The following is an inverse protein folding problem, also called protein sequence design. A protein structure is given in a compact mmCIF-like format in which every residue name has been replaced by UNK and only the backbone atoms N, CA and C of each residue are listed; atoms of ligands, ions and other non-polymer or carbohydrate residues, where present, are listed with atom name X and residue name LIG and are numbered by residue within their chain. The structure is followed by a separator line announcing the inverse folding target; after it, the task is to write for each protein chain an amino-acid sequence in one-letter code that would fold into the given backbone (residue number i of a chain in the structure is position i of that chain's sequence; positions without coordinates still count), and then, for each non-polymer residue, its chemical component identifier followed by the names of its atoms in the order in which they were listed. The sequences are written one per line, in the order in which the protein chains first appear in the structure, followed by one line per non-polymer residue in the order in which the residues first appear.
data_IF_170453175139
#
_entry.id   IF_170453175139
#
_cell.length_a   1.000
_cell.length_b   1.000
_cell.length_c   1.000
_cell.angle_alpha   90.00
_cell.angle_beta   90.00
_cell.angle_gamma   90.00
#
_symmetry.space_group_name_H-M   'P 1'
#
loop_
_entity.id
_entity.type
_entity.pdbx_description
1 polymer ?
#
# COMPACT_ATOMS: atom_id res chain seq x y z
N UNK A 1 5.31 -95.19 -30.50
CA UNK A 1 3.67 -94.79 -29.71
C UNK A 1 4.20 -93.85 -28.44
N UNK A 2 3.36 -93.12 -28.55
CA UNK A 2 3.60 -91.71 -27.32
C UNK A 2 4.41 -90.57 -27.69
N UNK A 3 4.17 -89.65 -28.03
CA UNK A 3 5.15 -88.29 -27.95
C UNK A 3 4.89 -87.78 -26.39
N UNK A 4 6.08 -87.61 -25.99
CA UNK A 4 6.22 -86.06 -24.39
C UNK A 4 6.66 -85.36 -24.73
N UNK A 5 5.60 -84.57 -24.60
CA UNK A 5 5.37 -83.21 -24.06
C UNK A 5 6.78 -82.42 -23.68
N UNK A 6 7.16 -81.55 -24.38
CA UNK A 6 8.74 -80.71 -23.51
C UNK A 6 7.53 -79.51 -23.19
N UNK A 7 7.37 -79.34 -22.53
CA UNK A 7 7.25 -77.59 -21.43
C UNK A 7 8.01 -76.79 -21.89
N UNK A 8 7.19 -75.80 -22.90
CA UNK A 8 8.22 -74.53 -22.93
C UNK A 8 7.86 -73.59 -22.39
N UNK A 9 9.01 -72.96 -20.98
CA UNK A 9 8.26 -71.84 -19.94
C UNK A 9 8.45 -70.64 -20.87
N UNK A 10 7.45 -70.08 -20.44
CA UNK A 10 7.33 -68.33 -21.46
C UNK A 10 7.34 -67.78 -19.70
N UNK A 11 8.89 -66.91 -20.66
CA UNK A 11 9.07 -65.70 -19.72
C UNK A 11 8.01 -64.27 -19.62
N UNK A 12 7.70 -64.28 -18.79
CA UNK A 12 6.40 -62.56 -19.12
C UNK A 12 7.09 -61.84 -18.81
N UNK A 13 7.13 -60.68 -19.82
CA UNK A 13 7.49 -59.24 -19.22
C UNK A 13 6.83 -58.70 -19.37
N UNK A 14 6.64 -58.09 -17.89
CA UNK A 14 6.00 -57.24 -17.25
C UNK A 14 6.22 -56.20 -17.62
N UNK A 15 5.83 -55.60 -18.83
CA UNK A 15 5.18 -54.10 -19.24
C UNK A 15 4.83 -53.36 -17.88
N UNK A 16 5.80 -52.43 -17.23
CA UNK A 16 5.38 -51.39 -16.14
C UNK A 16 4.54 -50.41 -16.74
N UNK A 17 3.48 -50.20 -16.56
CA UNK A 17 2.03 -49.50 -16.98
C UNK A 17 2.61 -47.89 -15.93
N UNK A 18 3.00 -46.94 -16.57
CA UNK A 18 3.15 -45.55 -15.92
C UNK A 18 1.70 -45.26 -15.98
N UNK A 19 1.42 -44.79 -14.64
CA UNK A 19 0.48 -44.23 -14.60
C UNK A 19 0.67 -42.40 -14.05
N UNK A 20 -0.50 -42.41 -15.39
CA UNK A 20 -0.30 -40.93 -15.36
C UNK A 20 -1.00 -40.32 -14.64
N UNK A 21 -0.67 -39.44 -13.71
CA UNK A 21 -0.89 -38.84 -12.63
C UNK A 21 -1.34 -37.39 -13.45
N UNK A 22 -3.32 -37.31 -13.20
CA UNK A 22 -3.65 -36.90 -13.65
C UNK A 22 -3.49 -35.25 -12.63
N UNK A 23 -3.70 -34.05 -13.23
CA UNK A 23 -3.74 -32.91 -12.70
C UNK A 23 -2.48 -32.16 -11.99
N UNK A 24 -1.16 -31.80 -12.97
CA UNK A 24 -0.73 -30.68 -13.14
C UNK A 24 -1.03 -29.79 -13.58
N UNK A 25 -1.68 -28.73 -12.92
CA UNK A 25 -2.69 -27.72 -13.60
C UNK A 25 -1.21 -27.00 -13.44
N UNK A 26 -0.89 -25.98 -14.66
CA UNK A 26 -0.08 -25.27 -14.94
C UNK A 26 -0.22 -24.27 -13.46
N UNK A 27 0.45 -24.05 -12.09
CA UNK A 27 0.14 -22.87 -11.19
C UNK A 27 -0.13 -21.69 -12.22
N UNK A 28 -0.76 -21.21 -12.22
CA UNK A 28 -1.39 -19.71 -12.78
C UNK A 28 -0.34 -19.17 -12.24
N UNK A 29 0.73 -18.27 -13.31
CA UNK A 29 1.49 -17.43 -12.60
C UNK A 29 0.55 -16.27 -12.05
N UNK A 30 1.15 -16.36 -10.71
CA UNK A 30 0.58 -15.24 -10.11
C UNK A 30 0.89 -14.05 -10.57
N UNK A 31 -0.28 -13.53 -11.37
CA UNK A 31 -0.62 -11.79 -12.17
C UNK A 31 0.27 -10.59 -10.58
N UNK A 32 1.47 -10.53 -10.97
CA UNK A 32 2.46 -9.50 -10.15
C UNK A 32 1.34 -8.18 -10.25
N UNK A 33 1.05 -8.08 -9.52
CA UNK A 33 -0.25 -6.27 -9.47
C UNK A 33 0.50 -5.27 -9.28
N UNK A 34 2.09 -5.37 -9.67
CA UNK A 34 3.01 -4.33 -9.97
C UNK A 34 4.17 -4.99 -10.18
N UNK A 35 4.95 -3.82 -10.75
CA UNK A 35 5.95 -4.10 -11.47
C UNK A 35 7.28 -2.84 -10.66
N UNK A 36 8.56 -3.79 -10.20
CA UNK A 36 9.46 -2.79 -9.52
C UNK A 36 10.91 -3.16 -10.96
N UNK A 37 10.94 -1.74 -10.72
CA UNK A 37 12.35 -1.82 -12.09
C UNK A 37 13.79 -1.15 -10.76
N UNK A 38 14.47 -1.85 -11.17
CA UNK A 38 15.78 -1.12 -10.05
C UNK A 38 16.94 -0.73 -11.07
N UNK A 39 17.14 0.48 -10.80
CA UNK A 39 17.79 1.49 -11.85
C UNK A 39 19.51 2.00 -11.75
N UNK A 40 19.30 1.84 -9.80
CA UNK A 40 20.90 2.62 -9.59
C UNK A 40 20.58 1.26 -7.93
N UNK A 41 22.22 2.19 -7.24
CA UNK A 41 22.45 1.87 -6.25
C UNK A 41 21.58 2.59 -4.79
N UNK A 42 21.46 1.79 -3.83
CA UNK A 42 21.02 2.65 -2.74
C UNK A 42 22.30 2.82 -1.97
N UNK A 43 22.11 4.37 -1.31
CA UNK A 43 23.28 4.65 -0.58
C UNK A 43 23.81 3.48 0.18
N UNK A 44 25.07 3.79 0.70
CA UNK A 44 25.68 3.49 1.84
C UNK A 44 26.17 4.04 2.91
N UNK A 45 24.80 3.56 3.97
CA UNK A 45 24.76 4.54 5.38
C UNK A 45 26.17 3.61 6.41
N UNK A 46 26.85 5.05 6.70
CA UNK A 46 27.83 4.33 7.84
C UNK A 46 26.94 4.24 9.67
N UNK A 47 27.15 3.35 9.96
CA UNK A 47 26.45 3.13 11.31
C UNK A 47 27.25 4.09 12.10
N UNK A 48 26.46 5.14 12.93
CA UNK A 48 27.48 5.97 14.09
C UNK A 48 26.97 7.78 13.50
N UNK A 49 26.92 7.66 12.38
CA UNK A 49 27.23 9.10 11.87
C UNK A 49 25.45 9.63 12.63
N UNK A 50 24.76 10.55 12.73
CA UNK A 50 23.92 10.99 13.14
C UNK A 50 22.92 11.24 11.66
N UNK A 51 22.60 10.24 11.69
CA UNK A 51 21.23 9.79 10.47
C UNK A 51 20.14 10.91 11.14
N UNK A 52 19.36 11.66 10.03
CA UNK A 52 17.78 12.26 10.74
C UNK A 52 17.21 11.97 9.70
N UNK A 53 15.92 10.94 9.67
CA UNK A 53 14.89 10.24 9.20
C UNK A 53 13.78 11.11 9.21
N UNK A 54 13.07 11.38 8.10
CA UNK A 54 11.47 12.01 8.04
C UNK A 54 10.66 10.89 7.04
N UNK A 55 10.54 9.99 8.47
CA UNK A 55 9.52 8.71 7.83
C UNK A 55 8.21 8.71 7.75
N UNK A 56 7.39 10.30 7.31
CA UNK A 56 6.24 10.08 7.74
C UNK A 56 5.84 11.70 6.90
N UNK A 57 4.26 11.86 6.15
CA UNK A 57 4.26 13.25 5.53
C UNK A 57 4.11 14.39 6.47
N UNK A 58 4.13 14.08 7.84
CA UNK A 58 4.12 15.32 8.70
C UNK A 58 5.82 15.13 10.10
N UNK A 59 6.65 14.29 9.34
CA UNK A 59 7.64 13.80 10.09
C UNK A 59 7.07 12.64 11.50
N UNK A 60 6.69 13.50 12.19
CA UNK A 60 6.34 12.89 13.59
C UNK A 60 4.89 12.17 13.70
N UNK A 61 4.45 11.33 14.72
CA UNK A 61 2.93 11.38 14.87
C UNK A 61 2.04 12.48 15.53
N UNK A 62 2.58 13.04 15.94
CA UNK A 62 2.09 14.53 16.78
C UNK A 62 2.13 15.85 15.31
N UNK A 63 2.36 15.58 14.23
CA UNK A 63 2.14 16.65 13.12
C UNK A 63 3.14 17.95 12.98
N UNK A 64 4.52 17.67 13.73
CA UNK A 64 5.02 19.08 14.27
C UNK A 64 5.79 19.78 13.07
N UNK A 65 5.85 18.61 12.11
CA UNK A 65 7.04 19.10 10.96
C UNK A 65 8.47 19.69 10.88
N UNK A 66 8.60 19.59 12.28
CA UNK A 66 9.90 20.30 12.65
C UNK A 66 11.06 19.37 13.53
N UNK A 67 12.16 19.91 12.39
CA UNK A 67 13.49 18.69 12.06
C UNK A 67 14.16 19.69 13.21
N UNK A 68 14.68 18.70 14.65
CA UNK A 68 15.78 19.36 15.24
C UNK A 68 17.55 19.05 14.43
N UNK A 69 17.56 19.13 13.28
CA UNK A 69 18.89 19.52 12.60
C UNK A 69 18.85 21.35 12.06
N UNK A 70 20.17 21.87 12.78
CA UNK A 70 20.24 22.77 13.00
C UNK A 70 21.86 23.45 12.53
N UNK A 71 22.32 22.39 11.73
CA UNK A 71 23.52 22.84 10.23
C UNK A 71 23.24 23.85 9.41
N UNK A 72 22.32 24.32 8.98
CA UNK A 72 21.10 25.40 8.17
C UNK A 72 20.57 25.66 9.38
N UNK A 73 21.03 27.24 9.52
CA UNK A 73 20.50 27.88 10.56
C UNK A 73 20.76 29.89 9.93
N UNK A 74 20.07 30.76 10.59
CA UNK A 74 19.97 32.30 10.35
C UNK A 74 21.28 33.01 9.78
N UNK A 75 22.25 32.32 10.55
CA UNK A 75 23.43 32.53 10.05
C UNK A 75 24.69 31.80 8.84
N UNK A 76 23.71 30.64 8.29
CA UNK A 76 24.40 30.11 7.37
C UNK A 76 23.53 29.68 6.00
N UNK A 77 22.18 29.98 6.44
CA UNK A 77 21.05 30.08 4.51
C UNK A 77 21.48 30.43 4.22
N UNK A 78 22.43 31.56 3.99
CA UNK A 78 23.10 32.56 2.98
C UNK A 78 23.51 31.80 1.52
N UNK A 79 24.77 30.57 2.37
CA UNK A 79 25.45 30.10 1.72
C UNK A 79 24.85 28.55 0.84
N UNK A 80 23.19 28.35 0.64
CA UNK A 80 23.02 27.01 0.23
C UNK A 80 22.89 27.52 -1.15
N UNK A 81 23.46 26.01 -1.44
CA UNK A 81 23.44 25.98 -3.03
C UNK A 81 23.00 24.86 -3.30
N UNK A 82 22.13 24.33 -4.99
CA UNK A 82 21.46 23.34 -5.09
C UNK A 82 22.78 22.41 -5.41
N UNK A 83 22.73 21.16 -4.35
CA UNK A 83 23.96 19.75 -4.25
C UNK A 83 23.60 18.97 -5.59
N UNK A 84 21.82 18.92 -5.79
CA UNK A 84 21.47 18.06 -7.00
C UNK A 84 20.29 18.61 -6.98
N UNK A 85 19.74 17.78 -8.51
CA UNK A 85 18.39 17.83 -9.02
C UNK A 85 17.89 16.94 -9.63
N UNK A 86 16.60 16.38 -9.24
CA UNK A 86 15.61 15.35 -9.80
C UNK A 86 14.89 15.71 -11.11
N UNK A 87 14.90 14.95 -11.82
CA UNK A 87 13.79 15.46 -13.11
C UNK A 87 12.86 14.29 -13.50
N UNK A 88 11.93 14.57 -12.82
CA UNK A 88 10.45 13.69 -12.74
C UNK A 88 9.88 13.52 -13.78
N UNK A 89 10.20 11.94 -14.30
CA UNK A 89 9.76 10.97 -15.51
C UNK A 89 8.09 11.78 -16.20
N UNK A 90 8.42 12.05 -17.65
CA UNK A 90 7.16 12.65 -18.09
C UNK A 90 6.02 11.71 -17.76
N UNK A 91 4.63 12.14 -16.99
CA UNK A 91 3.43 11.71 -16.85
C UNK A 91 3.31 11.46 -15.00
N UNK A 92 4.70 11.61 -14.43
CA UNK A 92 4.30 11.41 -13.02
C UNK A 92 4.70 12.93 -12.69
N UNK A 93 3.54 13.47 -11.54
CA UNK A 93 3.35 14.64 -10.88
C UNK A 93 3.78 14.14 -9.15
N UNK A 94 4.63 15.03 -8.67
CA UNK A 94 5.04 15.11 -7.47
C UNK A 94 4.84 16.72 -6.35
N UNK A 95 3.96 17.41 -7.30
CA UNK A 95 3.41 18.87 -6.60
C UNK A 95 3.26 18.46 -5.62
N UNK A 96 2.63 17.73 -4.41
CA UNK A 96 1.67 17.92 -3.04
C UNK A 96 2.44 16.95 -2.34
N UNK A 97 3.47 16.20 -2.81
CA UNK A 97 4.22 15.04 -1.96
C UNK A 97 5.22 15.64 -1.15
N UNK A 98 5.37 15.63 -0.14
CA UNK A 98 6.30 15.46 0.75
C UNK A 98 7.18 14.43 0.85
N UNK A 99 8.33 14.43 0.41
CA UNK A 99 9.45 13.70 0.03
C UNK A 99 9.69 12.74 1.27
N UNK A 100 9.82 11.38 1.75
CA UNK A 100 10.29 10.89 2.71
C UNK A 100 11.70 10.64 2.58
N UNK A 101 12.38 10.78 3.27
CA UNK A 101 13.64 10.51 3.61
C UNK A 101 14.48 9.39 4.68
N UNK A 102 14.82 8.33 4.41
CA UNK A 102 14.85 7.31 5.47
C UNK A 102 16.16 6.63 5.13
N UNK A 103 17.11 6.80 5.77
CA UNK A 103 18.54 5.37 5.97
C UNK A 103 19.10 6.18 3.84
N UNK A 104 18.95 7.47 4.29
CA UNK A 104 19.82 7.94 2.71
C UNK A 104 18.48 7.53 1.39
N UNK A 105 17.43 7.04 1.65
CA UNK A 105 17.06 6.73 0.69
C UNK A 105 15.76 7.73 0.54
N UNK A 106 15.59 8.93 -0.35
CA UNK A 106 14.56 9.40 -0.75
C UNK A 106 13.36 8.98 -1.70
N UNK A 107 12.42 8.65 -0.88
CA UNK A 107 10.85 8.84 -1.33
C UNK A 107 9.68 9.52 -1.90
N UNK A 108 9.46 9.23 -3.28
CA UNK A 108 8.60 10.43 -3.83
C UNK A 108 7.52 9.07 -4.26
N UNK A 109 6.05 10.10 -4.28
CA UNK A 109 4.94 9.09 -4.89
C UNK A 109 4.14 9.79 -5.74
N UNK A 110 3.69 9.40 -6.70
CA UNK A 110 2.91 10.04 -7.74
C UNK A 110 2.05 8.99 -8.54
N UNK A 111 0.53 9.45 -8.34
CA UNK A 111 -0.39 8.45 -9.28
C UNK A 111 0.09 6.91 -8.42
N UNK A 112 -0.05 6.01 -9.07
CA UNK A 112 0.15 4.66 -8.82
C UNK A 112 1.67 4.13 -8.64
N UNK A 113 2.85 5.21 -8.81
CA UNK A 113 4.28 5.25 -8.67
C UNK A 113 4.77 5.37 -7.71
N UNK A 114 5.65 4.49 -7.22
CA UNK A 114 6.61 5.21 -6.00
C UNK A 114 7.66 5.15 -6.92
N UNK A 115 8.97 5.89 -6.43
CA UNK A 115 10.05 6.28 -6.87
C UNK A 115 11.27 6.21 -5.70
N UNK A 116 12.15 5.33 -5.64
CA UNK A 116 13.13 5.76 -4.79
C UNK A 116 14.42 6.43 -5.49
N UNK A 117 15.10 7.18 -4.54
CA UNK A 117 16.30 7.99 -4.80
C UNK A 117 17.04 7.65 -4.09
N UNK A 118 18.59 7.85 -4.08
CA UNK A 118 19.57 7.83 -3.53
C UNK A 118 19.58 9.99 -2.78
N UNK A 119 19.30 10.11 -1.91
CA UNK A 119 18.94 11.26 -1.37
C UNK A 119 20.70 12.01 -1.00
N UNK A 120 22.03 11.20 -1.35
CA UNK A 120 22.77 12.29 -1.84
C UNK A 120 23.56 12.39 -2.77
N UNK A 121 22.97 11.84 -3.44
CA UNK A 121 23.13 11.65 -5.44
C UNK A 121 22.53 12.73 -6.18
N UNK A 122 21.17 12.49 -5.74
CA UNK A 122 19.89 12.87 -6.90
C UNK A 122 19.99 11.61 -7.88
N UNK A 123 20.56 10.56 -7.56
CA UNK A 123 19.72 9.28 -8.92
C UNK A 123 18.87 8.15 -8.29
N UNK A 124 17.94 7.71 -9.62
CA UNK A 124 17.14 7.15 -8.94
C UNK A 124 17.71 5.84 -8.89
N UNK A 125 17.00 4.77 -7.96
CA UNK A 125 17.26 3.65 -7.35
C UNK A 125 16.55 2.62 -7.68
N UNK A 126 15.48 2.47 -7.16
CA UNK A 126 14.32 1.77 -7.96
C UNK A 126 12.76 2.47 -8.16
N UNK A 127 11.88 2.19 -9.03
CA UNK A 127 10.34 2.64 -9.25
C UNK A 127 9.73 1.09 -9.09
N UNK A 128 8.70 1.72 -8.71
CA UNK A 128 7.50 0.71 -8.32
C UNK A 128 6.15 1.16 -9.40
N UNK A 129 5.60 0.74 -10.09
CA UNK A 129 4.53 0.74 -10.52
C UNK A 129 3.49 -0.14 -10.19
N UNK A 130 1.44 0.25 -10.02
CA UNK A 130 0.74 -0.31 -9.45
C UNK A 130 0.46 -1.02 -10.60
N UNK A 131 -0.70 -2.26 -11.36
CA UNK A 131 -1.34 -2.10 -12.05
C UNK A 131 -2.55 -1.79 -11.60
N UNK A 132 -3.45 -1.51 -12.80
CA UNK A 132 -5.20 -0.87 -12.23
C UNK A 132 -5.49 -0.41 -11.63
N UNK A 133 -4.70 0.49 -11.33
CA UNK A 133 -5.16 1.88 -10.30
C UNK A 133 -5.39 3.19 -11.58
N UNK A 134 -5.91 3.93 -11.79
CA UNK A 134 -6.29 5.05 -12.12
C UNK A 134 -5.08 6.31 -11.16
N UNK A 135 -4.33 6.97 -11.44
CA UNK A 135 -3.21 8.09 -10.74
C UNK A 135 -4.37 9.10 -10.11
N UNK A 136 -3.82 9.71 -9.65
CA UNK A 136 -4.87 10.57 -8.49
C UNK A 136 -4.04 11.51 -7.82
N UNK A 137 -3.96 12.46 -7.15
CA UNK A 137 -3.16 13.40 -6.65
C UNK A 137 -2.98 12.62 -5.04
N UNK A 138 -1.87 13.06 -4.71
CA UNK A 138 -1.32 12.08 -3.45
C UNK A 138 -0.09 13.04 -2.59
N UNK A 139 -0.07 12.64 -1.53
CA UNK A 139 0.77 13.73 -0.59
C UNK A 139 2.32 12.84 0.15
N UNK A 140 2.11 11.81 -0.66
CA UNK A 140 3.99 11.16 0.09
C UNK A 140 3.06 9.90 0.50
N UNK A 141 4.05 8.81 0.88
CA UNK A 141 3.72 7.72 1.09
C UNK A 141 4.25 7.77 3.04
N UNK A 142 4.20 6.65 3.82
CA UNK A 142 4.28 6.29 4.90
C UNK A 142 5.68 5.54 4.89
N UNK A 143 6.88 5.56 5.67
CA UNK A 143 7.76 4.47 5.73
C UNK A 143 7.46 4.26 7.64
N UNK A 144 7.35 2.67 7.39
CA UNK A 144 7.26 2.19 8.99
C UNK A 144 8.23 0.46 8.94
N UNK A 145 8.68 0.12 9.52
CA UNK A 145 9.55 -1.19 9.85
C UNK A 145 10.23 -1.72 8.51
N UNK A 146 10.68 -1.02 7.70
CA UNK A 146 11.95 -1.65 6.52
C UNK A 146 10.52 -1.38 5.36
N UNK A 147 8.94 -1.24 5.43
CA UNK A 147 8.03 -0.95 4.39
C UNK A 147 7.37 0.25 4.20
N UNK A 148 7.32 0.84 2.38
CA UNK A 148 6.94 1.55 2.54
C UNK A 148 5.28 1.50 2.08
N UNK A 149 4.51 2.21 2.86
CA UNK A 149 3.16 2.38 2.50
C UNK A 149 2.75 3.43 1.53
N UNK A 150 2.30 2.98 0.48
CA UNK A 150 1.74 4.31 -0.59
C UNK A 150 0.44 3.55 -0.92
N UNK A 151 -0.80 4.40 -1.98
CA UNK A 151 -1.95 4.37 -1.73
C UNK A 151 -2.59 4.50 -3.34
N UNK A 152 -3.61 3.82 -3.63
CA UNK A 152 -3.44 4.72 -5.07
C UNK A 152 -5.30 4.34 -5.23
N UNK A 153 -5.85 4.91 -5.41
CA UNK A 153 -7.25 5.28 -5.58
C UNK A 153 -7.87 4.92 -4.13
N UNK A 154 -8.34 4.11 -3.62
CA UNK A 154 -9.42 3.14 -2.87
C UNK A 154 -8.05 1.85 -2.20
N UNK A 155 -7.25 1.88 -2.55
CA UNK A 155 -6.41 0.53 -1.87
C UNK A 155 -5.39 1.40 -1.42
N UNK A 156 -4.74 0.57 -0.42
CA UNK A 156 -2.98 0.38 0.39
C UNK A 156 -2.42 -0.28 -0.37
N UNK A 157 -1.26 0.57 -0.32
CA UNK A 157 0.04 -1.25 -1.09
C UNK A 157 0.72 -0.99 0.01
N UNK A 158 1.67 -2.27 0.15
CA UNK A 158 2.84 -2.21 0.67
C UNK A 158 4.21 -2.65 0.02
N UNK A 159 5.15 -2.02 0.21
CA UNK A 159 6.28 -2.04 -0.66
C UNK A 159 7.50 -2.63 0.06
N UNK A 160 8.49 -3.50 0.13
CA UNK A 160 9.81 -3.27 1.02
C UNK A 160 10.89 -1.68 0.72
N UNK A 161 11.19 -1.38 1.53
CA UNK A 161 11.61 0.04 1.42
C UNK A 161 12.99 0.07 0.69
N UNK A 162 13.30 -0.91 0.53
CA UNK A 162 14.93 -1.54 0.31
C UNK A 162 14.83 -1.62 -1.38
N UNK A 163 13.77 -2.71 -2.05
CA UNK A 163 13.54 -3.56 -2.62
C UNK A 163 13.01 -2.80 -3.79
N UNK A 164 11.50 -2.21 -3.33
CA UNK A 164 10.59 -1.86 -3.74
C UNK A 164 9.93 -2.74 -4.14
N UNK A 165 10.09 -4.22 -4.05
CA UNK A 165 9.14 -5.45 -3.73
C UNK A 165 8.28 -5.19 -2.91
N UNK A 166 6.83 -5.80 -3.78
CA UNK A 166 5.24 -5.46 -2.95
C UNK A 166 5.17 -6.83 -1.60
N UNK A 167 5.16 -6.38 -0.72
CA UNK A 167 5.49 -7.26 0.20
C UNK A 167 3.90 -8.79 0.39
N UNK A 168 4.15 -9.33 0.00
CA UNK A 168 3.31 -10.69 -0.71
C UNK A 168 2.45 -10.56 0.82
N UNK A 169 2.95 -10.66 2.12
CA UNK A 169 1.69 -11.41 3.11
C UNK A 169 0.60 -9.59 3.61
N UNK A 170 1.00 -8.55 3.00
CA UNK A 170 0.00 -7.62 3.31
C UNK A 170 -1.39 -7.63 1.86
N UNK A 171 -2.75 -7.79 2.67
CA UNK A 171 -3.42 -7.71 1.60
C UNK A 171 -3.51 -8.84 0.96
N UNK A 172 -3.86 -8.88 -0.58
CA UNK A 172 -3.51 -9.51 -1.44
C UNK A 172 -2.53 -9.19 -2.26
N UNK A 173 -1.54 -9.57 -2.30
CA UNK A 173 -0.18 -9.88 -3.37
C UNK A 173 0.76 -8.30 -2.74
N UNK A 174 0.36 -7.92 -1.63
CA UNK A 174 1.30 -6.47 -1.22
C UNK A 174 0.19 -5.05 -1.46
N UNK A 175 -0.99 -5.79 -1.82
CA UNK A 175 -2.26 -4.43 -2.27
C UNK A 175 -3.30 -4.53 -1.68
N UNK A 176 -3.92 -3.83 -0.91
CA UNK A 176 -5.34 -3.96 0.15
C UNK A 176 -6.16 -3.24 -0.71
N UNK A 177 -7.69 -2.96 -0.65
CA UNK A 177 -8.89 -2.50 -1.18
C UNK A 177 -9.35 -2.31 0.20
N UNK A 178 -8.85 -1.42 0.69
CA UNK A 178 -9.15 -1.15 2.35
C UNK A 178 -10.58 -0.50 2.47
N UNK A 179 -11.17 0.05 1.56
CA UNK A 179 -12.09 0.89 1.68
C UNK A 179 -13.53 -0.46 1.32
N UNK A 180 -13.26 -1.31 0.09
CA UNK A 180 -14.20 -2.41 0.07
C UNK A 180 -14.27 -3.61 1.43
N UNK A 181 -13.22 -3.66 1.57
CA UNK A 181 -13.36 -4.76 2.66
C UNK A 181 -13.82 -3.88 4.26
N UNK A 182 -13.65 -2.46 4.41
CA UNK A 182 -13.94 -1.78 5.29
C UNK A 182 -15.72 -1.63 5.31
N UNK A 183 -16.33 -1.69 4.01
CA UNK A 183 -17.81 -1.71 3.83
C UNK A 183 -18.20 -3.29 3.91
N UNK A 184 -17.45 -4.25 3.25
CA UNK A 184 -17.75 -5.16 3.56
C UNK A 184 -18.11 -5.47 5.25
N UNK A 185 -16.94 -5.31 5.69
CA UNK A 185 -16.95 -6.08 7.01
C UNK A 185 -17.73 -5.29 8.37
N UNK A 186 -18.76 -3.94 7.73
CA UNK A 186 -18.77 -3.24 8.53
C UNK A 186 -20.50 -3.19 8.38
N UNK A 187 -20.82 -3.55 6.88
CA UNK A 187 -22.58 -3.59 6.18
C UNK A 187 -22.34 -4.72 5.31
N UNK A 188 -22.19 -6.01 5.84
CA UNK A 188 -22.42 -7.31 5.67
C UNK A 188 -23.22 -7.40 4.42
N UNK A 189 -24.50 -7.10 4.76
CA UNK A 189 -25.89 -7.04 4.09
C UNK A 189 -26.31 -6.44 2.67
N UNK A 190 -25.59 -4.71 2.99
CA UNK A 190 -25.25 -4.07 1.99
C UNK A 190 -24.20 -4.11 1.26
N UNK A 191 -23.06 -4.85 1.46
CA UNK A 191 -22.03 -4.41 0.60
C UNK A 191 -21.37 -5.91 0.46
N UNK A 192 -21.28 -7.16 -0.68
CA UNK A 192 -21.33 -8.02 -0.95
C UNK A 192 -19.06 -8.80 -1.03
N UNK A 193 -19.02 -9.60 -0.70
CA UNK A 193 -17.93 -10.10 -1.01
C UNK A 193 -16.82 -9.09 -2.20
N UNK A 194 -15.66 -8.71 -2.40
CA UNK A 194 -15.24 -8.08 -3.64
C UNK A 194 -15.70 -7.05 -4.04
N UNK A 195 -16.69 -5.93 -3.18
CA UNK A 195 -16.93 -4.77 -3.36
C UNK A 195 -16.42 -3.71 -3.91
N UNK A 196 -16.50 -3.40 -5.08
CA UNK A 196 -15.58 -2.02 -5.73
C UNK A 196 -15.80 -0.85 -5.02
N UNK A 197 -15.25 -0.10 -4.02
CA UNK A 197 -16.02 1.22 -3.20
C UNK A 197 -15.59 2.36 -4.03
N UNK A 198 -14.16 2.23 -5.28
CA UNK A 198 -14.51 3.45 -6.19
C UNK A 198 -15.66 3.88 -6.67
N UNK A 199 -16.53 2.70 -7.21
CA UNK A 199 -18.06 3.06 -7.22
C UNK A 199 -18.86 3.80 -7.04
N UNK A 200 -18.70 4.02 -5.12
CA UNK A 200 -18.71 4.88 -4.53
C UNK A 200 -17.90 6.58 -4.52
N UNK A 201 -17.12 5.97 -4.89
CA UNK A 201 -16.06 8.01 -4.99
C UNK A 201 -15.06 7.86 -3.87
N UNK A 202 -15.36 6.25 -2.67
CA UNK A 202 -13.94 6.35 -2.00
C UNK A 202 -12.35 6.47 -2.85
N UNK A 203 -12.29 6.88 -2.13
CA UNK A 203 -10.31 6.96 -2.47
C UNK A 203 -9.66 7.84 -1.11
N UNK A 204 -8.32 7.94 -1.38
CA UNK A 204 -7.32 8.11 -0.55
C UNK A 204 -6.83 9.08 -1.00
N UNK A 205 -6.11 10.20 -0.18
CA UNK A 205 -5.37 11.41 -0.95
C UNK A 205 -4.30 12.08 -0.06
N UNK A 206 -4.64 11.30 1.16
CA UNK A 206 -3.50 11.42 2.44
C UNK A 206 -2.57 10.10 2.99
N UNK A 207 -1.59 10.60 3.06
CA UNK A 207 -0.65 9.17 3.85
C UNK A 207 -1.18 8.59 4.49
N UNK A 208 -1.51 7.31 4.81
CA UNK A 208 -1.63 6.58 6.50
C UNK A 208 -0.75 6.76 7.70
N UNK A 209 -1.35 6.52 8.58
CA UNK A 209 -0.44 6.62 9.62
C UNK A 209 -0.44 5.65 9.89
N UNK A 210 0.49 5.34 11.35
CA UNK A 210 1.45 4.27 11.62
C UNK A 210 1.82 4.41 13.17
N UNK A 211 0.77 3.40 13.70
CA UNK A 211 1.46 3.29 15.50
C UNK A 211 1.27 1.98 15.88
N UNK A 212 2.04 0.61 16.26
CA UNK A 212 1.94 -0.11 17.31
C UNK A 212 1.72 -1.06 16.32
N UNK A 213 2.14 -1.33 15.47
CA UNK A 213 1.52 -2.76 14.39
C UNK A 213 0.47 -2.08 13.28
N UNK A 214 -0.18 -0.84 13.90
CA UNK A 214 -1.95 -0.60 13.07
C UNK A 214 -1.45 0.62 11.97
N UNK A 215 -1.71 0.47 11.21
CA UNK A 215 -2.18 1.53 9.81
C UNK A 215 -3.35 2.10 10.06
N UNK A 216 -3.69 3.52 10.08
CA UNK A 216 -4.70 4.11 10.04
C UNK A 216 -4.66 5.18 8.66
N UNK A 217 -6.17 4.90 8.13
CA UNK A 217 -6.37 5.35 7.18
C UNK A 217 -7.87 5.74 6.76
N UNK A 218 -7.88 6.56 5.95
CA UNK A 218 -9.08 7.72 5.60
C UNK A 218 -9.50 8.24 4.43
N UNK A 219 -10.82 8.10 4.03
CA UNK A 219 -11.17 8.18 2.63
C UNK A 219 -11.17 10.18 2.82
N UNK A 220 -11.08 10.13 1.02
CA UNK A 220 -11.15 11.56 1.00
C UNK A 220 -12.06 12.32 0.33
N UNK A 221 -12.39 13.20 -0.15
CA UNK A 221 -13.20 13.86 -1.40
C UNK A 221 -14.60 13.85 -1.12
N UNK A 222 -15.12 14.69 -0.33
CA UNK A 222 -16.61 15.16 0.21
C UNK A 222 -17.51 14.92 -1.05
N UNK A 223 -16.36 15.90 -2.22
CA UNK A 223 -17.66 16.26 -3.26
C UNK A 223 -18.63 15.31 -4.17
N UNK A 224 -17.37 14.01 -3.99
CA UNK A 224 -17.62 12.99 -4.54
C UNK A 224 -19.05 12.02 -3.79
N UNK A 225 -19.75 12.83 -2.37
CA UNK A 225 -20.95 12.37 -2.16
C UNK A 225 -20.79 10.86 -1.62
N UNK A 226 -19.17 10.62 -1.49
CA UNK A 226 -19.20 9.68 -0.43
C UNK A 226 -19.90 9.47 0.59
N UNK A 227 -20.62 7.93 1.18
CA UNK A 227 -21.86 7.92 2.32
C UNK A 227 -20.18 7.67 3.09
N UNK A 228 -21.14 8.01 4.41
CA UNK A 228 -20.29 8.37 5.79
C UNK A 228 -18.74 9.48 5.40
N UNK A 229 -17.83 8.75 6.10
CA UNK A 229 -16.30 9.81 6.08
C UNK A 229 -15.22 8.12 6.82
N UNK A 230 -15.22 7.00 5.48
CA UNK A 230 -14.38 6.08 6.48
C UNK A 230 -13.13 6.36 7.13
N UNK A 231 -12.93 6.26 8.47
CA UNK A 231 -11.63 5.43 8.83
C UNK A 231 -11.47 4.58 9.12
N UNK A 232 -10.09 3.86 8.69
CA UNK A 232 -9.81 2.01 9.28
C UNK A 232 -8.77 2.20 9.08
N UNK A 233 -8.76 1.28 10.25
CA UNK A 233 -7.26 1.18 11.11
C UNK A 233 -7.25 -0.63 10.40
N UNK A 234 -6.06 -1.33 9.91
CA UNK A 234 -5.36 -2.57 9.66
C UNK A 234 -4.21 -2.87 10.25
N UNK A 235 -4.40 -4.25 10.23
CA UNK A 235 -3.00 -4.69 11.17
C UNK A 235 -1.62 -4.45 9.72
N UNK A 236 -0.63 -3.78 10.17
CA UNK A 236 0.51 -3.19 9.08
C UNK A 236 1.52 -4.30 8.51
N UNK A 237 1.14 -5.32 8.99
CA UNK A 237 1.85 -6.86 9.02
C UNK A 237 0.50 -7.69 7.11
N UNK A 238 -0.63 -7.64 7.81
CA UNK A 238 -1.87 -9.02 7.28
C UNK A 238 -2.49 -7.55 6.10
N UNK A 239 -2.57 -6.37 7.05
CA UNK A 239 -4.03 -6.14 6.21
C UNK A 239 -4.98 -5.87 6.61
N UNK A 240 -5.31 -7.16 7.53
CA UNK A 240 -6.41 -7.33 8.41
C UNK A 240 -7.51 -5.95 9.06
N UNK A 241 -8.64 -6.04 8.46
CA UNK A 241 -9.44 -4.50 9.38
C UNK A 241 -9.29 -5.07 11.19
N UNK A 242 -8.88 -4.10 11.62
CA UNK A 242 -8.87 -4.30 13.21
C UNK A 242 -9.98 -3.30 13.62
N UNK A 243 -10.71 -2.24 13.18
CA UNK A 243 -11.92 -1.23 12.78
C UNK A 243 -12.01 -0.05 11.90
N UNK A 244 -12.99 -0.55 12.09
CA UNK A 244 -13.93 0.69 10.92
C UNK A 244 -14.93 1.57 11.52
N UNK A 245 -14.32 3.59 11.42
CA UNK A 245 -15.01 3.82 11.79
C UNK A 245 -16.03 4.79 11.16
N UNK A 246 -17.01 5.57 11.14
CA UNK A 246 -17.67 6.68 10.38
C UNK A 246 -17.94 7.63 11.15
N UNK A 247 -17.28 9.08 10.03
CA UNK A 247 -17.41 10.63 10.47
C UNK A 247 -19.14 10.90 10.44
N UNK A 248 -19.75 9.95 9.23
CA UNK A 248 -21.02 10.25 9.55
C UNK A 248 -21.61 9.08 9.74
N UNK A 249 -22.75 8.84 10.63
CA UNK A 249 -23.40 7.79 10.69
C UNK A 249 -24.04 6.88 9.77
N UNK A 250 -24.20 5.95 8.78
CA UNK A 250 -24.80 5.31 8.25
C UNK A 250 -26.06 4.37 8.29
N UNK A 251 -25.97 3.67 10.05
CA UNK A 251 -27.12 2.82 10.34
C UNK A 251 -27.39 2.88 12.01
N UNK A 252 -27.64 1.84 12.77
CA UNK A 252 -28.06 2.27 14.02
C UNK A 252 -26.64 1.05 14.94
N UNK A 253 -25.58 0.79 13.73
CA UNK A 253 -24.34 -0.05 14.15
C UNK A 253 -23.30 0.98 14.06
N UNK A 254 -23.40 2.07 13.53
CA UNK A 254 -22.43 3.45 13.72
C UNK A 254 -22.84 4.01 14.93
N UNK A 255 -21.26 4.50 15.77
CA UNK A 255 -20.94 5.12 16.49
C UNK A 255 -21.57 6.39 16.60
N UNK A 256 -22.57 6.76 17.52
CA UNK A 256 -23.11 8.19 17.71
C UNK A 256 -24.43 8.52 16.84
N UNK A 257 -25.20 6.58 16.04
CA UNK A 257 -26.62 7.21 15.63
C UNK A 257 -27.29 7.52 16.46
N UNK A 258 -28.17 7.51 17.45
CA UNK A 258 -28.69 7.55 18.21
C UNK A 258 -29.14 9.14 18.10
N UNK A 259 -27.81 10.35 18.21
CA UNK A 259 -27.60 11.34 18.05
C UNK A 259 -28.20 12.15 16.52
N UNK A 260 -27.35 11.28 15.70
CA UNK A 260 -26.95 11.73 14.20
C UNK A 260 -28.44 11.59 13.75
N UNK A 261 -29.55 10.43 14.09
CA UNK A 261 -30.51 9.79 13.06
C UNK A 261 -32.12 11.13 13.55
N UNK A 262 -32.11 11.15 14.54
CA UNK A 262 -33.17 12.48 14.81
C UNK A 262 -32.99 13.89 13.93
N UNK A 263 -31.62 14.22 14.23
CA UNK A 263 -31.09 15.38 13.63
C UNK A 263 -31.51 16.20 12.29
N UNK A 264 -31.06 14.61 11.52
CA UNK A 264 -30.31 14.39 10.14
C UNK A 264 -31.65 13.87 9.01
N UNK A 265 -32.52 13.09 9.89
CA UNK A 265 -33.81 13.22 9.10
C UNK A 265 -33.59 11.91 8.11
N UNK A 266 -34.19 12.06 6.77
CA UNK A 266 -34.55 11.76 5.69
C UNK A 266 -33.19 12.12 4.50
N UNK A 267 -32.28 13.51 4.81
CA UNK A 267 -31.14 13.85 4.82
C UNK A 267 -29.99 12.98 4.30
N UNK A 268 -29.35 12.98 2.89
CA UNK A 268 -27.93 12.32 2.57
C UNK A 268 -27.10 12.27 3.44
N UNK A 269 -26.40 11.53 3.70
CA UNK A 269 -25.36 10.66 5.04
C UNK A 269 -24.27 10.68 4.06
N UNK A 270 -23.41 12.08 3.41
CA UNK A 270 -22.31 11.98 2.43
C UNK A 270 -20.88 12.95 3.00
N UNK A 271 -20.50 12.82 2.49
CA UNK A 271 -19.30 13.52 2.67
C UNK A 271 -18.25 13.30 3.77
N UNK A 272 -17.28 14.51 4.83
CA UNK A 272 -16.65 14.16 5.86
C UNK A 272 -15.77 13.43 5.29
N UNK A 273 -14.87 13.55 4.16
CA UNK A 273 -13.69 13.14 3.96
C UNK A 273 -12.29 14.00 4.53
N UNK A 274 -11.79 12.85 5.13
CA UNK A 274 -10.51 13.35 5.87
C UNK A 274 -9.08 13.94 5.08
N UNK A 275 -9.01 14.56 5.00
CA UNK A 275 -7.95 15.20 4.14
C UNK A 275 -6.00 15.39 4.49
N UNK A 276 -6.01 15.47 5.83
CA UNK A 276 -4.87 15.05 6.26
C UNK A 276 -4.36 13.64 6.63
N UNK A 277 -3.26 13.38 7.14
CA UNK A 277 -2.85 12.53 7.72
C UNK A 277 -3.57 12.41 9.10
N UNK A 278 -4.18 11.23 9.57
CA UNK A 278 -4.68 10.85 10.72
C UNK A 278 -3.02 11.15 12.10
N UNK A 279 -3.81 11.88 13.10
CA UNK A 279 -3.12 12.07 14.36
C UNK A 279 -2.72 11.36 15.17
N UNK A 280 -1.91 10.67 16.25
CA UNK A 280 -2.18 9.73 17.00
C UNK A 280 -1.45 10.19 18.02
#
# INVERSE_FOLDING_TARGET
MRSLDRRRVRVAVTTLALAAIPGLHPVDAEQQQGRTTRTGVAPTITAGSRQTNWASHNLDPYNQRYAEIDQINTDTVDRLQRRWSFDVPPGLSVSQVTPLVVDGLMYLHSGATVLAINAVTGEAVWTLEVDGVNGGVVRGPLYARGTIYSYHGDKLVAADAKTGELVESFGDGGVLPIFGLALETKYPDLYPPGFDASSLNYRMNSSPAYHDNTLYAASAISEGNIPGGLVVAVDATTGEIKWVFNTIPQGPQDEGWAHADPTWGDGKRVGAGIWTQPAI
#
